data_IF_505345038475
#
_entry.id   IF_505345038475
#
_cell.length_a   1.000
_cell.length_b   1.000
_cell.length_c   1.000
_cell.angle_alpha   90.00
_cell.angle_beta   90.00
_cell.angle_gamma   90.00
#
_symmetry.space_group_name_H-M   'P 1'
#
loop_
_entity.id
_entity.type
_entity.pdbx_description
1 polymer ?
#
# COMPACT_ATOMS: atom_id res chain seq x y z
N UNK A 1 -7.26 -7.22 25.04
CA UNK A 1 -6.15 -6.35 24.33
C UNK A 1 -7.12 -7.09 22.76
N UNK A 2 -7.67 -6.04 22.43
CA UNK A 2 -8.18 -5.68 20.83
C UNK A 2 -7.12 -5.96 20.00
N UNK A 3 -6.70 -7.32 19.22
CA UNK A 3 -5.77 -7.09 18.18
C UNK A 3 -7.02 -6.64 17.29
N UNK A 4 -6.05 -5.90 16.37
CA UNK A 4 -7.24 -5.11 15.65
C UNK A 4 -7.15 -6.29 14.14
N UNK A 5 -8.67 -7.13 14.08
CA UNK A 5 -8.72 -7.79 13.34
C UNK A 5 -8.15 -8.01 12.01
N UNK A 6 -7.10 -7.64 11.60
CA UNK A 6 -6.14 -7.69 10.72
C UNK A 6 -7.08 -7.41 9.33
N UNK A 7 -8.29 -6.50 9.52
CA UNK A 7 -9.00 -6.17 8.46
C UNK A 7 -8.69 -5.32 7.60
N UNK A 8 -7.96 -4.37 8.23
CA UNK A 8 -7.01 -2.90 7.82
C UNK A 8 -6.23 -3.75 6.70
N UNK A 9 -5.01 -4.02 6.96
CA UNK A 9 -4.02 -4.43 6.45
C UNK A 9 -4.45 -5.31 5.04
N UNK A 10 -5.26 -6.16 5.53
CA UNK A 10 -5.52 -7.19 4.42
C UNK A 10 -6.40 -6.09 3.32
N UNK A 11 -7.30 -5.31 3.61
CA UNK A 11 -8.34 -4.84 2.77
C UNK A 11 -7.32 -3.91 1.63
N UNK A 12 -6.24 -2.94 1.92
CA UNK A 12 -5.01 -2.18 1.85
C UNK A 12 -4.26 -2.82 0.58
N UNK A 13 -4.16 -4.15 1.13
CA UNK A 13 -3.32 -5.51 0.30
C UNK A 13 -3.96 -5.43 -0.69
N UNK A 14 -5.75 -5.69 -0.86
CA UNK A 14 -6.02 -6.40 -1.79
C UNK A 14 -6.43 -5.17 -2.83
N UNK A 15 -6.67 -3.76 -2.12
CA UNK A 15 -6.40 -2.36 -3.46
C UNK A 15 -5.33 -2.20 -3.88
N UNK A 16 -3.98 -2.60 -3.25
CA UNK A 16 -2.74 -2.47 -3.80
C UNK A 16 -2.57 -3.46 -5.05
N UNK A 17 -3.04 -5.03 -4.43
CA UNK A 17 -3.13 -5.77 -5.93
C UNK A 17 -4.14 -5.59 -6.55
N UNK A 18 -5.24 -5.06 -6.49
CA UNK A 18 -6.39 -4.54 -7.92
C UNK A 18 -5.47 -3.47 -8.95
N UNK A 19 -4.78 -2.65 -8.16
CA UNK A 19 -4.03 -1.20 -8.99
C UNK A 19 -2.69 -1.58 -9.26
N UNK A 20 -2.21 -2.84 -9.14
CA UNK A 20 -1.17 -3.09 -9.70
C UNK A 20 0.28 -2.66 -9.02
N UNK A 21 -0.34 -1.93 -7.99
CA UNK A 21 0.99 -1.14 -7.10
C UNK A 21 1.21 -2.30 -5.83
N UNK A 22 2.27 -2.18 -5.17
CA UNK A 22 3.00 -2.90 -4.21
C UNK A 22 2.61 -2.54 -2.57
N UNK A 23 2.75 -3.15 -1.36
CA UNK A 23 2.98 -2.54 0.34
C UNK A 23 4.12 -3.16 0.51
N UNK A 24 4.95 -2.50 1.40
CA UNK A 24 5.83 -2.97 2.06
C UNK A 24 5.90 -2.45 3.49
N UNK A 25 6.04 -3.38 4.67
CA UNK A 25 5.94 -3.07 6.24
C UNK A 25 7.47 -3.04 6.46
N UNK A 26 7.92 -2.22 6.99
CA UNK A 26 9.08 -2.47 8.18
C UNK A 26 8.48 -2.28 9.93
N UNK A 27 9.06 -2.63 10.63
CA UNK A 27 9.02 -2.31 11.74
C UNK A 27 9.76 -2.96 12.56
N UNK A 28 10.04 -1.87 13.92
CA UNK A 28 11.38 -2.11 15.01
C UNK A 28 10.48 -1.88 16.00
N UNK A 29 11.02 -2.75 17.14
CA UNK A 29 10.53 -2.85 18.51
C UNK A 29 11.08 -1.25 19.14
N UNK A 30 9.94 -1.04 19.58
CA UNK A 30 10.33 0.99 20.34
C UNK A 30 10.68 1.73 19.43
N UNK A 31 10.61 1.55 18.00
CA UNK A 31 10.86 2.57 17.29
C UNK A 31 9.30 2.60 16.20
N UNK A 32 8.68 1.57 16.23
CA UNK A 32 6.90 1.61 15.77
C UNK A 32 7.16 0.89 14.00
N UNK A 33 6.46 1.35 13.52
CA UNK A 33 6.21 0.81 12.19
C UNK A 33 5.69 1.10 11.01
N UNK A 34 6.51 1.35 9.94
CA UNK A 34 6.04 1.95 8.65
C UNK A 34 6.05 1.07 7.61
N UNK A 35 4.65 1.68 6.90
CA UNK A 35 4.21 1.05 5.70
C UNK A 35 4.31 2.29 4.72
N UNK A 36 5.03 1.61 3.48
CA UNK A 36 5.24 1.94 2.33
C UNK A 36 4.64 1.71 1.08
N UNK A 37 3.96 2.41 0.25
CA UNK A 37 2.81 2.06 -1.00
C UNK A 37 3.68 2.51 -2.48
N UNK A 38 3.97 1.67 -3.27
CA UNK A 38 4.07 2.38 -4.37
C UNK A 38 3.04 2.03 -5.36
N UNK A 39 2.61 2.72 -6.28
CA UNK A 39 1.84 2.53 -7.40
C UNK A 39 2.60 3.28 -8.50
N UNK A 40 2.09 1.97 -9.94
CA UNK A 40 2.51 1.98 -11.17
C UNK A 40 2.45 3.44 -11.50
N UNK A 41 3.41 4.26 -12.18
CA UNK A 41 3.45 5.37 -13.09
C UNK A 41 2.33 5.04 -14.04
N UNK A 42 1.43 6.21 -14.57
CA UNK A 42 0.54 5.90 -15.66
C UNK A 42 0.88 6.96 -16.53
N UNK A 43 1.16 6.48 -18.05
CA UNK A 43 1.74 7.25 -18.27
C UNK A 43 0.41 8.26 -18.82
N UNK A 44 0.56 9.26 -18.75
CA UNK A 44 0.13 11.08 -19.14
C UNK A 44 0.21 11.14 -20.68
N UNK A 45 -0.38 9.91 -21.80
CA UNK A 45 -0.58 10.66 -22.85
C UNK A 45 -1.24 12.17 -23.39
N UNK A 46 -0.63 12.88 -23.03
CA UNK A 46 -0.92 14.17 -23.36
C UNK A 46 -0.78 13.80 -25.56
N UNK A 47 -2.35 13.67 -25.67
CA UNK A 47 -3.07 13.71 -27.15
C UNK A 47 -2.56 15.05 -27.74
N UNK A 48 -1.83 15.81 -28.20
CA UNK A 48 -1.50 16.95 -29.25
C UNK A 48 -1.94 16.49 -30.34
N UNK A 49 -3.05 17.57 -30.85
CA UNK A 49 -4.12 17.50 -32.04
C UNK A 49 -3.32 17.63 -32.90
#
# INVERSE_FOLDING_TARGET
KTSGTGLGLSLVKQLMDAQQGKITVESELGKGSRFTLYFPLQKITTSHG
#
